data_IF_398218561167
#
_entry.id   IF_398218561167
#
_cell.length_a   1.000
_cell.length_b   1.000
_cell.length_c   1.000
_cell.angle_alpha   90.00
_cell.angle_beta   90.00
_cell.angle_gamma   90.00
#
_symmetry.space_group_name_H-M   'P 1'
#
loop_
_entity.id
_entity.type
_entity.pdbx_description
1 polymer ?
#
# COMPACT_ATOMS: atom_id res chain seq x y z
N UNK A 1 -13.62 -6.45 -23.51
CA UNK A 1 -13.91 -5.09 -24.26
C UNK A 1 -12.57 -4.23 -23.40
N UNK A 2 -11.78 -3.11 -24.38
CA UNK A 2 -10.67 -2.95 -24.34
C UNK A 2 -10.84 -1.37 -24.07
N UNK A 3 -10.70 -0.51 -23.00
CA UNK A 3 -10.70 0.84 -22.97
C UNK A 3 -9.58 2.02 -22.44
N UNK A 4 -8.36 1.09 -22.92
CA UNK A 4 -6.72 1.62 -22.39
C UNK A 4 -6.19 2.44 -23.13
N UNK A 5 -6.82 3.20 -24.40
CA UNK A 5 -6.29 3.99 -25.41
C UNK A 5 -7.20 4.36 -26.22
N UNK A 6 -6.44 5.52 -27.08
CA UNK A 6 -7.91 6.58 -27.45
C UNK A 6 -8.85 5.66 -28.57
N UNK A 7 -7.97 4.81 -29.32
CA UNK A 7 -8.45 4.12 -30.20
C UNK A 7 -9.99 3.04 -29.90
N UNK A 8 -10.23 2.89 -28.63
CA UNK A 8 -11.36 2.15 -28.34
C UNK A 8 -12.11 2.92 -28.33
N UNK A 9 -13.54 1.97 -27.65
CA UNK A 9 -13.37 0.98 -26.98
C UNK A 9 -13.27 0.09 -27.94
N UNK A 10 -12.25 -1.68 -27.44
CA UNK A 10 -12.82 -2.38 -28.78
C UNK A 10 -13.29 -3.68 -27.82
N UNK A 11 -14.30 -3.80 -29.08
CA UNK A 11 -15.27 -4.98 -28.41
C UNK A 11 -14.49 -6.01 -29.34
N UNK A 12 -14.66 -6.55 -28.16
CA UNK A 12 -14.13 -8.71 -29.09
C UNK A 12 -15.69 -9.59 -28.83
N UNK A 13 -15.67 -9.96 -30.49
CA UNK A 13 -17.13 -10.55 -30.75
C UNK A 13 -16.54 -11.77 -32.01
N UNK A 14 -17.46 -12.86 -32.15
CA UNK A 14 -16.99 -13.75 -32.94
C UNK A 14 -16.97 -13.01 -34.40
N UNK A 15 -17.46 -12.04 -34.69
CA UNK A 15 -17.33 -11.33 -35.86
C UNK A 15 -15.55 -10.61 -35.46
N UNK A 16 -15.00 -9.93 -34.98
CA UNK A 16 -14.26 -8.96 -34.59
C UNK A 16 -13.30 -9.42 -33.03
N UNK A 17 -12.82 -10.63 -33.56
CA UNK A 17 -12.17 -11.67 -32.23
C UNK A 17 -10.60 -10.93 -31.90
N UNK A 18 -10.02 -9.48 -32.48
CA UNK A 18 -9.34 -8.94 -32.04
C UNK A 18 -9.54 -7.45 -31.96
N UNK A 19 -8.66 -6.25 -31.37
CA UNK A 19 -8.98 -5.20 -31.48
C UNK A 19 -8.40 -4.38 -32.16
N UNK A 20 -7.85 -3.29 -32.45
CA UNK A 20 -7.19 -2.73 -33.66
C UNK A 20 -6.03 -2.98 -33.24
N UNK A 21 -5.43 -2.42 -32.21
CA UNK A 21 -3.98 -3.22 -32.02
C UNK A 21 -3.83 -4.58 -32.22
N UNK A 22 -4.49 -5.45 -33.05
CA UNK A 22 -4.22 -6.95 -33.31
C UNK A 22 -4.71 -8.11 -31.55
N UNK A 23 -4.87 -7.01 -30.44
CA UNK A 23 -5.16 -7.79 -29.24
C UNK A 23 -6.08 -8.78 -29.12
N UNK A 24 -5.95 -9.97 -28.86
CA UNK A 24 -7.09 -10.75 -28.86
C UNK A 24 -8.00 -10.75 -27.36
N UNK A 25 -9.25 -11.53 -26.63
CA UNK A 25 -9.88 -11.10 -25.41
C UNK A 25 -8.82 -11.74 -24.53
N UNK A 26 -7.59 -12.89 -24.86
CA UNK A 26 -6.88 -13.20 -23.65
C UNK A 26 -5.67 -11.92 -23.19
N UNK A 27 -5.56 -11.09 -24.35
CA UNK A 27 -4.56 -9.99 -24.01
C UNK A 27 -4.65 -8.77 -23.65
N UNK A 28 -6.65 -8.89 -23.62
CA UNK A 28 -7.19 -7.89 -23.21
C UNK A 28 -7.33 -8.05 -21.80
N UNK A 29 -7.75 -9.34 -21.45
CA UNK A 29 -8.18 -9.70 -19.85
C UNK A 29 -6.54 -9.27 -18.67
N UNK A 30 -5.49 -10.11 -19.89
CA UNK A 30 -4.09 -9.46 -19.15
C UNK A 30 -3.86 -8.33 -19.36
N UNK A 31 -4.00 -7.73 -19.95
CA UNK A 31 -3.71 -5.61 -19.79
C UNK A 31 -4.37 -5.36 -19.03
N UNK A 32 -6.13 -5.66 -18.63
CA UNK A 32 -6.90 -5.08 -17.65
C UNK A 32 -6.67 -6.05 -16.19
N UNK A 33 -6.00 -7.09 -16.15
CA UNK A 33 -5.30 -7.57 -14.73
C UNK A 33 -3.81 -6.55 -14.50
N UNK A 34 -3.28 -6.67 -15.15
CA UNK A 34 -2.16 -5.67 -14.87
C UNK A 34 -2.33 -4.39 -15.05
N UNK A 35 -3.42 -3.17 -15.10
CA UNK A 35 -3.66 -2.42 -14.99
C UNK A 35 -4.53 -2.49 -13.89
N UNK A 36 -4.94 -3.35 -13.30
CA UNK A 36 -6.01 -3.06 -12.08
C UNK A 36 -4.51 -3.81 -10.78
N UNK A 37 -3.36 -4.32 -10.87
CA UNK A 37 -2.18 -4.55 -9.97
C UNK A 37 -1.62 -3.18 -10.19
N UNK A 38 -1.47 -2.50 -11.02
CA UNK A 38 -0.90 -1.27 -11.23
C UNK A 38 -1.61 0.09 -10.35
N UNK A 39 -2.47 0.09 -10.28
CA UNK A 39 -3.28 0.35 -9.97
C UNK A 39 -3.45 0.34 -7.74
N UNK A 40 -3.46 -0.33 -7.55
CA UNK A 40 -3.15 -1.04 -6.12
C UNK A 40 -1.80 -1.09 -5.56
N UNK A 41 -0.81 -1.00 -6.98
CA UNK A 41 0.83 -0.59 -6.49
C UNK A 41 1.29 0.79 -6.18
N UNK A 42 0.32 1.66 -7.19
CA UNK A 42 0.33 2.92 -7.36
C UNK A 42 0.01 3.77 -5.83
N UNK A 43 -0.85 3.16 -5.47
CA UNK A 43 -1.74 3.60 -3.97
C UNK A 43 -0.73 3.55 -2.88
N UNK A 44 0.05 2.12 -3.00
CA UNK A 44 0.98 1.77 -1.66
C UNK A 44 2.36 2.60 -2.34
N UNK A 45 2.82 2.54 -3.49
CA UNK A 45 4.16 3.39 -3.30
C UNK A 45 4.03 4.62 -3.16
N UNK A 46 2.37 5.67 -3.35
CA UNK A 46 2.55 7.15 -3.18
C UNK A 46 2.28 6.98 -1.58
N UNK A 47 1.72 5.96 -0.72
CA UNK A 47 1.41 6.26 0.58
C UNK A 47 2.62 6.06 1.09
N UNK A 48 3.25 4.96 0.79
CA UNK A 48 4.72 4.70 1.86
C UNK A 48 5.90 5.85 0.94
N UNK A 49 6.40 6.27 0.00
CA UNK A 49 6.80 7.20 -0.21
C UNK A 49 6.58 8.39 1.03
N UNK A 50 5.40 8.44 0.69
CA UNK A 50 5.19 9.95 1.86
C UNK A 50 5.64 9.97 3.10
N UNK A 51 5.03 8.45 3.99
CA UNK A 51 5.97 8.01 5.18
C UNK A 51 7.93 7.91 5.42
N UNK A 52 7.81 7.55 3.94
CA UNK A 52 9.70 7.48 4.37
C UNK A 52 10.12 9.36 4.38
N UNK A 53 8.98 10.24 3.46
CA UNK A 53 9.54 11.90 3.66
C UNK A 53 9.36 11.98 4.78
N UNK A 54 7.95 11.60 5.72
CA UNK A 54 7.56 12.25 7.12
C UNK A 54 8.53 11.49 7.84
N UNK A 55 9.31 10.83 7.66
CA UNK A 55 10.61 9.94 8.48
C UNK A 55 12.05 10.89 8.44
N UNK A 56 11.81 11.64 7.54
CA UNK A 56 13.27 12.37 7.03
C UNK A 56 12.38 13.82 7.55
N UNK A 57 11.48 14.28 7.78
CA UNK A 57 11.28 15.38 8.62
C UNK A 57 11.27 15.14 10.57
N UNK A 58 11.56 13.57 11.14
CA UNK A 58 11.06 13.54 12.17
C UNK A 58 12.30 14.31 12.90
N UNK A 59 11.95 14.50 13.98
CA UNK A 59 12.82 15.19 14.78
C UNK A 59 12.72 15.62 16.31
N UNK A 60 13.47 15.45 17.52
CA UNK A 60 13.60 15.44 18.66
C UNK A 60 12.72 16.71 19.24
N UNK A 61 11.37 16.82 19.92
CA UNK A 61 10.61 17.42 20.25
C UNK A 61 9.61 18.12 19.11
N UNK A 62 9.56 17.65 18.09
CA UNK A 62 9.00 17.90 16.78
C UNK A 62 7.38 17.27 16.44
N UNK A 63 6.59 17.41 15.63
CA UNK A 63 5.21 17.12 14.96
C UNK A 63 5.66 15.90 14.62
N UNK A 64 6.74 15.59 14.49
CA UNK A 64 6.95 14.07 13.97
C UNK A 64 8.42 13.54 14.52
N UNK A 65 8.58 12.49 15.06
CA UNK A 65 8.99 11.35 16.67
C UNK A 65 9.37 10.21 16.38
N UNK A 66 10.90 10.19 16.14
CA UNK A 66 10.83 8.23 16.34
C UNK A 66 10.38 7.61 17.69
N UNK A 67 9.22 7.11 17.47
CA UNK A 67 8.43 6.79 18.96
C UNK A 67 8.92 4.92 18.84
N UNK A 68 10.05 4.33 17.80
CA UNK A 68 10.36 2.80 17.86
C UNK A 68 11.67 3.14 17.42
N UNK A 69 12.77 3.05 18.66
CA UNK A 69 14.09 3.38 17.70
C UNK A 69 14.44 2.62 17.63
N UNK A 70 14.49 1.56 18.30
CA UNK A 70 14.81 -0.14 18.12
C UNK A 70 14.45 -0.79 16.77
N UNK A 71 13.68 -0.63 16.46
CA UNK A 71 12.73 -0.55 15.20
C UNK A 71 13.59 -0.77 13.60
N UNK A 72 13.89 1.05 14.01
CA UNK A 72 14.53 1.74 12.98
C UNK A 72 16.09 0.77 12.97
N UNK A 73 16.85 1.12 14.22
CA UNK A 73 17.97 0.57 14.38
C UNK A 73 18.36 -1.00 13.52
N UNK A 74 17.50 -1.74 13.74
CA UNK A 74 16.82 -2.87 12.93
C UNK A 74 17.22 -3.29 11.72
N UNK A 75 16.31 -2.11 10.92
CA UNK A 75 15.94 -1.98 9.49
C UNK A 75 17.46 -1.04 8.81
N UNK A 76 17.86 -0.13 9.86
CA UNK A 76 19.38 0.05 9.19
C UNK A 76 20.37 -0.93 9.20
N UNK A 77 20.65 -1.47 10.29
CA UNK A 77 21.54 -2.76 9.73
C UNK A 77 21.20 -3.92 9.41
N UNK A 78 19.52 -4.04 8.75
CA UNK A 78 19.22 -5.37 7.84
C UNK A 78 20.11 -4.67 6.52
N UNK A 79 19.77 -3.16 6.46
CA UNK A 79 19.87 -2.79 5.36
C UNK A 79 21.19 -2.44 4.88
N UNK A 80 22.25 -2.89 5.77
CA UNK A 80 23.96 -2.75 5.76
C UNK A 80 24.35 -0.85 6.26
N UNK A 81 23.61 -0.26 6.88
CA UNK A 81 23.72 1.05 7.24
C UNK A 81 24.44 1.10 8.56
N UNK A 82 25.56 1.52 8.75
CA UNK A 82 26.08 1.64 10.13
C UNK A 82 24.97 2.64 10.97
N UNK A 83 24.74 2.32 12.19
CA UNK A 83 23.78 2.48 13.41
C UNK A 83 24.63 3.07 14.70
N UNK A 84 26.07 2.46 14.79
CA UNK A 84 27.02 2.85 15.86
C UNK A 84 27.46 4.09 16.01
N UNK A 85 27.09 5.08 17.47
CA UNK A 85 27.58 6.32 17.67
C UNK A 85 26.83 7.50 16.75
N UNK A 86 25.52 7.19 15.98
CA UNK A 86 24.81 7.80 15.07
C UNK A 86 23.55 8.21 16.21
N UNK A 87 23.08 9.30 16.26
CA UNK A 87 21.84 10.02 16.58
C UNK A 87 20.69 9.61 15.92
N UNK A 88 19.69 9.03 16.93
CA UNK A 88 18.76 8.54 15.95
C UNK A 88 17.87 9.01 15.02
N UNK A 89 17.93 10.45 14.74
CA UNK A 89 17.58 11.17 14.36
C UNK A 89 18.48 11.34 12.50
N UNK A 90 19.55 11.39 13.23
CA UNK A 90 20.47 11.49 11.70
C UNK A 90 20.27 9.83 10.91
N UNK A 91 20.64 8.90 11.54
CA UNK A 91 19.85 7.65 10.88
C UNK A 91 18.20 7.47 10.80
N UNK A 92 17.32 8.27 10.85
CA UNK A 92 15.97 8.25 10.56
C UNK A 92 16.22 8.80 9.52
N UNK A 93 16.94 10.62 9.06
CA UNK A 93 16.88 10.85 7.70
C UNK A 93 17.88 9.83 6.63
N UNK A 94 19.00 9.10 7.21
CA UNK A 94 19.46 8.43 6.13
C UNK A 94 18.79 7.46 5.77
N UNK A 95 17.76 6.97 7.09
CA UNK A 95 16.94 5.83 6.28
C UNK A 95 15.91 6.58 5.45
N UNK A 96 15.38 7.60 5.76
CA UNK A 96 14.58 7.82 4.72
C UNK A 96 15.21 7.55 3.08
N UNK A 97 15.96 8.93 2.71
CA UNK A 97 16.80 9.06 1.94
C UNK A 97 16.88 7.58 1.16
N UNK A 98 17.43 6.32 1.86
CA UNK A 98 17.75 5.33 1.17
C UNK A 98 16.67 4.50 1.11
N UNK A 99 15.68 4.96 1.67
CA UNK A 99 14.31 4.48 1.50
C UNK A 99 13.29 4.61 0.41
N UNK A 100 13.45 5.95 0.13
CA UNK A 100 12.87 6.98 -1.25
C UNK A 100 13.71 6.31 -2.17
N UNK A 101 14.50 5.98 -2.89
CA UNK A 101 15.51 5.07 -3.29
C UNK A 101 14.96 3.56 -3.95
N UNK A 102 14.53 3.18 -2.88
CA UNK A 102 13.87 1.91 -3.15
C UNK A 102 12.68 1.86 -4.09
N UNK A 103 12.13 2.94 -4.00
CA UNK A 103 10.42 3.16 -5.18
C UNK A 103 10.81 3.21 -6.60
N UNK A 104 12.32 4.37 -6.72
CA UNK A 104 12.66 4.51 -8.08
C UNK A 104 13.60 4.34 -8.88
N UNK A 105 14.48 3.18 -8.26
CA UNK A 105 15.78 2.78 -8.49
C UNK A 105 15.36 1.88 -10.19
N UNK A 106 16.48 1.69 -10.73
CA UNK A 106 16.64 1.43 -12.10
C UNK A 106 16.50 0.07 -12.28
N UNK A 107 18.11 -0.65 -11.40
CA UNK A 107 18.05 -1.72 -11.18
C UNK A 107 18.23 -2.34 -9.73
N UNK A 108 17.91 -3.81 -9.85
CA UNK A 108 18.22 -4.04 -8.76
C UNK A 108 16.77 -4.97 -8.40
N UNK A 109 17.26 -6.08 -7.07
CA UNK A 109 16.10 -6.73 -6.24
C UNK A 109 15.71 -5.38 -4.95
N UNK A 110 13.91 -5.57 -5.12
CA UNK A 110 13.88 -4.92 -3.48
C UNK A 110 14.95 -5.14 -2.39
N UNK A 111 15.22 -4.49 -1.83
CA UNK A 111 16.41 -4.76 -0.45
C UNK A 111 15.71 -5.90 0.44
N UNK A 112 13.92 -5.65 0.78
CA UNK A 112 13.06 -6.23 1.53
C UNK A 112 13.11 -7.72 1.04
N UNK A 113 13.33 -8.16 0.16
CA UNK A 113 13.49 -9.61 -0.46
C UNK A 113 13.93 -10.42 0.93
N UNK A 114 15.29 -9.85 1.52
CA UNK A 114 15.96 -11.16 2.01
C UNK A 114 14.88 -11.61 3.19
N UNK A 115 14.31 -10.87 3.62
CA UNK A 115 13.02 -11.43 4.67
C UNK A 115 12.14 -12.44 4.19
N UNK A 116 11.94 -12.72 2.59
CA UNK A 116 11.26 -13.74 2.10
C UNK A 116 12.33 -15.00 2.25
N UNK A 117 11.45 -16.14 2.80
CA UNK A 117 12.29 -17.59 2.68
C UNK A 117 13.28 -17.82 1.64
N UNK A 118 14.32 -18.75 1.48
CA UNK A 118 14.90 -18.61 0.33
C UNK A 118 14.32 -19.40 -0.77
N UNK A 119 13.63 -20.68 -0.52
CA UNK A 119 13.01 -21.22 -1.26
C UNK A 119 12.01 -20.05 -2.45
N UNK A 120 11.02 -19.36 -1.31
CA UNK A 120 10.69 -18.43 -2.44
C UNK A 120 11.13 -17.35 -3.14
N UNK A 121 12.05 -16.63 -2.48
CA UNK A 121 13.09 -16.46 -3.61
C UNK A 121 13.42 -16.92 -4.71
N UNK A 122 14.11 -18.23 -4.39
CA UNK A 122 14.55 -19.36 -5.90
C UNK A 122 13.07 -19.41 -6.68
N UNK A 123 12.48 -19.38 -6.52
CA UNK A 123 10.69 -19.52 -7.47
C UNK A 123 10.54 -18.31 -8.14
N UNK A 124 10.81 -17.43 -7.00
CA UNK A 124 10.29 -15.98 -8.22
C UNK A 124 11.52 -15.77 -9.09
N UNK A 125 12.93 -15.68 -8.70
CA UNK A 125 13.87 -15.88 -9.51
C UNK A 125 13.67 -16.65 -10.96
N UNK A 126 13.44 -18.01 -10.96
CA UNK A 126 13.42 -19.00 -11.82
C UNK A 126 11.99 -18.32 -12.69
N UNK A 127 10.91 -18.16 -11.76
CA UNK A 127 9.68 -17.79 -13.11
C UNK A 127 10.03 -16.14 -13.14
N UNK A 128 11.02 -15.20 -13.35
CA UNK A 128 11.24 -14.59 -13.60
C UNK A 128 10.62 -13.03 -12.90
N UNK A 129 10.26 -13.38 -11.87
CA UNK A 129 9.08 -12.44 -11.05
C UNK A 129 9.31 -11.31 -9.90
N UNK A 130 10.62 -11.66 -9.64
CA UNK A 130 11.54 -11.05 -8.56
C UNK A 130 11.37 -9.62 -8.07
N UNK A 131 10.63 -9.18 -7.24
CA UNK A 131 9.92 -7.51 -6.64
C UNK A 131 11.26 -6.94 -6.78
N UNK A 132 11.21 -5.91 -7.48
CA UNK A 132 12.00 -4.67 -7.77
C UNK A 132 11.41 -3.16 -7.36
N UNK A 133 12.15 -1.87 -7.89
CA UNK A 133 11.51 -0.85 -7.44
C UNK A 133 9.65 -0.70 -7.65
N UNK A 134 8.78 -0.42 -7.01
CA UNK A 134 7.59 0.21 -7.30
C UNK A 134 7.09 0.61 -8.46
N UNK A 135 7.84 2.08 -8.50
CA UNK A 135 7.34 3.14 -9.08
C UNK A 135 7.71 2.66 -10.90
N UNK A 136 9.17 1.75 -10.74
CA UNK A 136 9.67 1.05 -12.03
C UNK A 136 8.69 -0.17 -12.59
N UNK A 137 8.19 -0.86 -11.94
CA UNK A 137 7.45 -1.74 -12.42
C UNK A 137 5.82 -0.93 -12.81
N UNK A 138 5.43 -0.02 -11.42
CA UNK A 138 3.60 0.51 -12.66
C UNK A 138 4.46 1.41 -13.83
N UNK A 139 5.41 2.05 -14.09
CA UNK A 139 5.55 2.39 -15.15
C UNK A 139 6.00 1.59 -16.48
N UNK A 140 6.68 0.83 -16.00
CA UNK A 140 6.34 -0.92 -16.81
C UNK A 140 5.17 -1.18 -17.32
N UNK A 141 4.03 -1.83 -16.99
CA UNK A 141 2.64 -2.03 -16.46
C UNK A 141 1.79 -0.87 -17.48
N UNK A 142 1.99 0.23 -17.40
CA UNK A 142 1.19 1.22 -17.97
C UNK A 142 1.78 1.30 -19.85
N UNK A 143 3.34 0.78 -19.76
CA UNK A 143 4.07 1.09 -20.82
C UNK A 143 3.38 -0.32 -21.72
N UNK A 144 3.63 -1.71 -20.74
CA UNK A 144 3.02 -2.42 -21.46
C UNK A 144 1.48 -2.59 -22.03
N UNK A 145 1.05 -2.22 -21.36
CA UNK A 145 -0.37 -2.43 -21.31
C UNK A 145 -1.72 -1.43 -22.58
N UNK A 146 -0.60 0.19 -22.99
CA UNK A 146 -0.83 0.73 -23.65
C UNK A 146 -0.49 0.47 -25.70
N UNK A 147 -1.42 0.66 -25.57
CA UNK A 147 -1.89 0.92 -28.05
C UNK A 147 -0.87 -0.15 -28.39
N UNK A 148 -1.59 -1.63 -28.24
CA UNK A 148 -0.31 -2.60 -29.10
C UNK A 148 0.94 -3.01 -28.82
N UNK A 149 1.35 -2.38 -27.63
CA UNK A 149 2.44 -2.63 -26.96
C UNK A 149 2.79 -4.45 -26.72
N UNK A 150 1.94 -4.15 -25.68
CA UNK A 150 1.98 -6.05 -25.55
C UNK A 150 0.30 -6.52 -25.54
N UNK A 151 0.45 -7.85 -26.56
CA UNK A 151 -0.69 -8.71 -26.61
C UNK A 151 -0.44 -10.33 -26.05
N UNK A 152 0.63 -10.16 -26.12
CA UNK A 152 0.90 -11.95 -25.05
C UNK A 152 0.53 -11.65 -23.98
N UNK A 153 -0.55 -12.97 -23.59
CA UNK A 153 -1.42 -12.87 -22.02
C UNK A 153 -0.22 -13.18 -20.81
N UNK A 154 0.71 -14.17 -21.35
CA UNK A 154 2.08 -14.66 -20.82
C UNK A 154 2.92 -13.25 -20.03
N UNK A 155 3.17 -12.78 -20.76
CA UNK A 155 3.87 -11.75 -20.67
C UNK A 155 3.29 -10.50 -19.65
N UNK A 156 1.87 -10.22 -20.04
CA UNK A 156 1.07 -9.33 -18.68
C UNK A 156 1.20 -9.70 -17.46
N UNK A 157 0.47 -11.74 -17.44
CA UNK A 157 0.24 -11.51 -16.27
C UNK A 157 1.98 -12.11 -15.88
N UNK A 158 2.59 -12.25 -16.17
CA UNK A 158 4.11 -12.34 -14.90
C UNK A 158 4.38 -10.61 -14.82
N UNK A 159 4.56 -10.00 -15.83
CA UNK A 159 4.46 -8.67 -15.29
C UNK A 159 3.37 -8.29 -14.09
N UNK A 160 1.86 -8.33 -14.34
CA UNK A 160 1.07 -8.30 -13.18
C UNK A 160 1.89 -9.07 -12.06
N UNK A 161 2.20 -10.33 -11.65
CA UNK A 161 2.50 -10.59 -10.54
C UNK A 161 4.11 -9.95 -10.07
N UNK A 162 4.51 -9.63 -11.10
CA UNK A 162 6.22 -8.74 -10.45
C UNK A 162 5.46 -7.48 -9.86
N UNK A 163 4.75 -6.97 -10.39
CA UNK A 163 4.30 -5.47 -10.23
C UNK A 163 3.49 -6.17 -8.85
N UNK A 164 2.77 -6.91 -8.28
CA UNK A 164 1.96 -7.46 -7.15
C UNK A 164 3.10 -7.26 -5.85
N UNK A 165 4.08 -8.46 -6.29
CA UNK A 165 5.22 -8.74 -5.59
C UNK A 165 6.25 -7.18 -4.85
N UNK A 166 6.46 -5.86 -6.15
CA UNK A 166 7.21 -5.01 -5.74
C UNK A 166 5.95 -4.20 -4.76
N UNK A 167 5.05 -4.15 -5.06
CA UNK A 167 3.82 -3.52 -4.20
C UNK A 167 4.21 -4.12 -2.89
N UNK A 168 3.81 -5.45 -2.84
CA UNK A 168 4.19 -6.19 -1.10
C UNK A 168 5.52 -6.20 -0.78
N UNK A 169 6.73 -6.24 -1.14
CA UNK A 169 8.05 -6.30 -0.63
C UNK A 169 8.47 -5.22 -1.58
N UNK A 170 7.43 -3.86 -1.27
CA UNK A 170 8.25 -2.84 -1.71
C UNK A 170 7.67 -1.55 -1.01
N UNK A 171 6.54 -1.50 -1.98
CA UNK A 171 6.00 0.15 -1.17
C UNK A 171 5.15 -0.62 0.05
N UNK A 172 4.96 -1.32 0.27
CA UNK A 172 3.90 -1.78 1.33
C UNK A 172 4.93 -2.23 2.54
N UNK A 173 6.00 -2.73 2.24
CA UNK A 173 6.97 -2.99 3.58
C UNK A 173 7.30 -2.13 3.74
N UNK A 174 7.87 -0.72 3.03
CA UNK A 174 8.47 0.13 3.53
C UNK A 174 7.38 0.92 3.82
N UNK A 175 6.35 1.11 3.77
CA UNK A 175 5.28 2.28 4.67
C UNK A 175 4.69 1.60 5.27
N UNK A 176 4.45 0.10 6.21
CA UNK A 176 4.50 -0.60 6.89
C UNK A 176 5.76 -0.22 8.22
N UNK A 177 6.65 -0.34 7.41
CA UNK A 177 7.69 -0.18 8.54
C UNK A 177 7.97 1.17 8.93
N UNK A 178 7.90 1.83 8.13
CA UNK A 178 8.76 3.13 8.98
C UNK A 178 7.24 3.91 9.13
N UNK A 179 6.34 3.74 9.48
CA UNK A 179 4.60 3.79 9.85
C UNK A 179 5.34 3.15 11.48
N UNK A 180 5.34 2.04 11.79
CA UNK A 180 5.51 1.47 13.03
C UNK A 180 6.92 2.41 13.46
N UNK A 181 7.99 2.92 13.12
CA UNK A 181 9.05 3.44 13.48
C UNK A 181 8.61 4.77 14.09
N UNK A 182 7.59 5.58 12.72
CA UNK A 182 7.00 6.77 13.89
C UNK A 182 5.65 6.86 14.42
N UNK A 183 5.20 5.88 14.51
CA UNK A 183 3.96 5.90 15.25
C UNK A 183 3.79 4.90 16.42
N UNK A 184 4.62 4.04 16.15
CA UNK A 184 4.99 2.50 16.92
C UNK A 184 4.68 1.95 16.55
N UNK A 185 5.44 0.64 16.96
CA UNK A 185 4.62 -0.63 16.57
C UNK A 185 3.48 -1.29 17.53
N UNK A 186 2.69 -1.88 16.31
CA UNK A 186 1.58 -2.06 17.11
C UNK A 186 1.78 -3.30 17.73
N UNK A 187 0.65 -3.54 19.48
CA UNK A 187 0.80 -4.76 19.75
C UNK A 187 -0.57 -5.71 19.13
N UNK A 188 -0.34 -7.01 19.38
CA UNK A 188 -1.78 -7.91 19.18
C UNK A 188 -2.70 -7.26 20.11
N UNK A 189 -3.62 -7.36 19.48
CA UNK A 189 -5.00 -6.84 20.51
C UNK A 189 -6.13 -7.64 20.04
N UNK A 190 -7.24 -7.96 20.64
CA UNK A 190 -8.28 -8.50 20.32
C UNK A 190 -9.60 -7.33 19.68
N UNK A 191 -9.77 -8.03 18.39
CA UNK A 191 -10.73 -6.81 17.84
C UNK A 191 -11.63 -7.77 16.84
N UNK A 192 -12.58 -7.12 16.48
CA UNK A 192 -13.94 -7.74 15.76
C UNK A 192 -13.77 -7.10 14.10
N UNK A 193 -13.66 -7.49 13.34
CA UNK A 193 -13.23 -7.90 11.86
C UNK A 193 -14.30 -9.00 10.84
N UNK A 194 -15.21 -7.70 10.78
CA UNK A 194 -16.77 -8.66 9.96
C UNK A 194 -17.06 -7.51 8.62
N UNK A 195 -18.25 -8.09 7.65
CA UNK A 195 -18.64 -7.30 6.83
C UNK A 195 -20.07 -6.74 7.13
N UNK A 196 -20.28 -7.09 8.54
CA UNK A 196 -21.74 -6.79 8.83
C UNK A 196 -21.68 -5.65 10.46
N UNK A 197 -20.77 -5.08 10.20
CA UNK A 197 -20.70 -3.65 11.19
C UNK A 197 -21.07 -2.52 10.77
N UNK A 198 -21.95 -2.26 9.94
CA UNK A 198 -22.62 -1.43 9.75
C UNK A 198 -23.83 -1.61 10.36
N UNK A 199 -24.87 -0.14 11.09
CA UNK A 199 -25.60 -0.21 11.59
C UNK A 199 -26.54 0.77 11.09
N UNK A 200 -27.81 0.27 10.62
CA UNK A 200 -28.44 1.35 9.90
C UNK A 200 -29.21 2.56 10.68
N UNK A 201 -29.20 2.40 11.87
CA UNK A 201 -29.88 3.34 13.16
C UNK A 201 -28.74 4.10 13.28
N UNK A 202 -27.59 4.05 12.90
CA UNK A 202 -26.00 5.09 12.86
C UNK A 202 -26.04 5.80 11.71
N UNK A 203 -24.98 6.77 12.32
CA UNK A 203 -24.50 7.42 10.94
C UNK A 203 -23.28 6.73 11.05
N UNK A 204 -22.91 5.94 9.73
CA UNK A 204 -22.14 4.96 9.58
C UNK A 204 -20.90 5.94 8.81
N UNK A 205 -19.44 5.62 9.53
CA UNK A 205 -18.37 6.34 8.70
C UNK A 205 -17.44 4.88 8.47
N UNK A 206 -16.82 5.03 6.85
CA UNK A 206 -16.35 3.83 6.04
C UNK A 206 -15.07 4.75 6.34
N UNK A 207 -13.47 4.35 6.70
CA UNK A 207 -12.75 4.82 6.47
C UNK A 207 -11.60 3.79 5.76
N UNK A 208 -11.24 4.69 4.30
CA UNK A 208 -10.44 4.22 3.37
C UNK A 208 -8.86 4.24 3.36
N UNK A 209 -8.30 3.48 3.31
CA UNK A 209 -7.22 4.05 3.19
C UNK A 209 -5.98 3.19 3.56
N UNK A 210 -4.84 3.89 4.38
CA UNK A 210 -3.40 3.78 5.07
C UNK A 210 -2.80 4.77 5.91
N UNK A 211 -3.52 6.00 6.23
CA UNK A 211 -2.54 6.84 7.34
C UNK A 211 -3.37 6.63 8.96
N UNK A 212 -2.89 6.33 9.60
CA UNK A 212 -3.01 6.12 10.94
C UNK A 212 -3.45 7.42 11.66
N UNK A 213 -2.64 8.16 11.10
CA UNK A 213 -3.07 10.00 11.90
C UNK A 213 -4.58 10.49 11.54
N UNK A 214 -5.15 10.43 10.29
CA UNK A 214 -6.05 10.49 9.87
C UNK A 214 -7.25 9.44 10.68
N UNK A 215 -7.18 8.55 10.94
CA UNK A 215 -7.60 6.80 11.43
C UNK A 215 -8.79 7.37 12.59
N UNK A 216 -7.37 8.23 13.45
CA UNK A 216 -6.90 8.34 14.95
C UNK A 216 -8.10 9.35 15.22
N UNK A 217 -8.12 10.26 14.57
CA UNK A 217 -8.74 11.63 14.55
C UNK A 217 -9.83 11.40 14.30
N UNK A 218 -10.18 10.75 12.95
CA UNK A 218 -12.00 10.34 12.65
C UNK A 218 -12.24 9.97 14.34
N UNK A 219 -12.15 8.80 14.46
CA UNK A 219 -12.57 8.01 15.63
C UNK A 219 -12.62 8.64 17.06
N UNK A 220 -11.54 9.77 17.27
CA UNK A 220 -11.62 10.92 18.52
C UNK A 220 -12.28 11.70 18.21
N UNK A 221 -13.02 12.43 16.93
CA UNK A 221 -13.91 13.31 16.40
C UNK A 221 -15.34 12.44 17.19
N UNK A 222 -15.12 11.59 16.17
CA UNK A 222 -16.88 10.63 15.85
C UNK A 222 -17.14 10.66 17.74
N UNK A 223 -16.39 10.03 18.32
CA UNK A 223 -16.88 9.56 20.10
C UNK A 223 -16.46 10.95 20.78
N UNK A 224 -16.67 12.09 20.17
CA UNK A 224 -17.05 13.57 21.13
C UNK A 224 -18.10 13.73 21.36
N UNK A 225 -18.89 13.82 22.63
CA UNK A 225 -19.90 14.54 22.99
C UNK A 225 -20.97 15.45 21.95
N UNK A 226 -20.10 15.72 21.11
CA UNK A 226 -20.66 17.29 19.91
C UNK A 226 -21.20 16.15 19.15
N UNK A 227 -20.40 15.47 18.34
CA UNK A 227 -20.78 14.69 17.27
C UNK A 227 -21.65 14.09 17.77
N UNK A 228 -21.46 13.20 18.74
CA UNK A 228 -23.07 11.81 19.05
C UNK A 228 -23.92 13.02 19.43
N UNK A 229 -24.01 14.10 20.11
CA UNK A 229 -25.28 14.64 20.33
C UNK A 229 -26.06 15.32 19.01
N UNK A 230 -24.93 15.54 17.73
CA UNK A 230 -25.55 16.14 16.64
C UNK A 230 -25.55 15.06 16.27
N UNK A 231 -25.30 13.58 15.65
CA UNK A 231 -25.34 12.55 14.82
C UNK A 231 -27.32 12.38 15.40
N UNK A 232 -27.20 12.17 17.03
CA UNK A 232 -29.15 11.95 17.59
C UNK A 232 -30.07 13.55 17.26
N UNK A 233 -29.13 14.66 16.85
CA UNK A 233 -30.42 15.50 16.04
C UNK A 233 -31.08 15.02 14.87
N UNK A 234 -29.79 14.42 13.89
CA UNK A 234 -30.34 14.35 13.00
C UNK A 234 -31.36 12.93 12.72
N UNK A 235 -31.94 12.26 14.14
CA UNK A 235 -32.18 10.94 13.83
C UNK A 235 -31.59 9.75 13.94
N UNK A 236 -30.09 9.98 14.35
CA UNK A 236 -29.64 8.43 14.25
C UNK A 236 -29.23 8.09 15.74
N UNK A 237 -29.21 6.83 16.13
CA UNK A 237 -28.60 6.73 17.51
C UNK A 237 -27.45 6.91 18.39
N UNK A 238 -26.51 6.76 17.39
CA UNK A 238 -24.77 6.88 17.38
C UNK A 238 -24.11 7.12 16.25
N UNK A 239 -22.49 6.63 16.12
CA UNK A 239 -22.00 6.68 14.75
C UNK A 239 -21.37 5.23 14.87
N UNK A 240 -20.80 4.73 14.10
CA UNK A 240 -20.54 3.61 13.93
C UNK A 240 -19.15 4.04 13.11
N UNK A 241 -17.72 3.85 13.17
CA UNK A 241 -16.37 3.99 12.54
C UNK A 241 -16.19 2.53 12.25
N UNK A 242 -16.32 2.09 10.67
CA UNK A 242 -15.26 1.18 10.46
C UNK A 242 -14.43 1.21 9.27
N UNK A 243 -13.09 0.49 9.32
CA UNK A 243 -12.06 0.59 8.45
C UNK A 243 -11.79 -0.43 7.21
N UNK A 244 -11.66 0.23 5.91
CA UNK A 244 -11.36 -0.70 5.22
C UNK A 244 -9.60 -0.35 4.84
N UNK A 245 -9.27 -1.91 4.33
CA UNK A 245 -7.65 -2.08 4.72
C UNK A 245 -6.93 -1.85 5.73
N UNK A 246 -5.57 -0.54 5.64
CA UNK A 246 -4.62 -0.96 6.87
C UNK A 246 -5.14 0.08 7.69
N UNK A 247 -6.14 1.17 7.78
CA UNK A 247 -7.12 1.85 8.57
C UNK A 247 -7.54 1.35 9.42
N UNK A 248 -8.25 0.09 9.53
CA UNK A 248 -8.84 -0.94 10.35
C UNK A 248 -8.08 -1.29 11.57
N UNK A 249 -6.92 -1.42 11.11
CA UNK A 249 -5.44 -2.44 12.01
C UNK A 249 -5.28 -1.21 12.31
N UNK A 250 -4.56 0.11 12.26
CA UNK A 250 -3.69 1.00 12.58
C UNK A 250 -4.84 1.22 13.87
N UNK A 251 -5.65 1.63 13.67
CA UNK A 251 -6.34 2.42 14.99
C UNK A 251 -6.41 1.16 15.99
N UNK A 252 -7.37 0.54 16.03
CA UNK A 252 -7.31 -0.55 16.63
C UNK A 252 -6.08 -1.68 17.42
N UNK A 253 -5.01 -1.72 16.35
CA UNK A 253 -3.93 -2.19 17.18
C UNK A 253 -2.64 -1.14 17.49
N UNK A 254 -2.88 0.18 17.27
CA UNK A 254 -2.30 1.20 17.77
C UNK A 254 -2.79 1.72 19.18
N UNK A 255 -3.87 2.04 19.32
CA UNK A 255 -4.94 2.71 20.27
C UNK A 255 -5.67 2.06 20.82
N UNK A 256 -5.92 0.68 20.49
CA UNK A 256 -6.85 -0.23 21.03
C UNK A 256 -8.21 0.41 20.84
N UNK A 257 -8.31 1.26 20.27
CA UNK A 257 -10.01 1.94 19.61
C UNK A 257 -10.49 1.07 18.63
N UNK A 258 -11.77 0.44 19.10
CA UNK A 258 -12.55 -0.64 18.50
C UNK A 258 -13.08 -0.08 17.16
N UNK A 259 -12.47 -0.55 16.00
CA UNK A 259 -12.67 -0.19 14.78
C UNK A 259 -13.48 -1.34 14.21
N UNK A 260 -14.66 -1.70 14.12
CA UNK A 260 -15.27 -2.27 13.41
C UNK A 260 -14.68 -2.72 11.54
N UNK A 261 -14.86 -3.72 11.06
CA UNK A 261 -15.13 -4.21 10.30
C UNK A 261 -13.23 -4.05 9.53
N UNK A 262 -12.51 -5.01 8.56
CA UNK A 262 -11.27 -5.03 8.07
C UNK A 262 -12.09 -5.51 6.60
N UNK A 263 -11.94 -5.36 5.53
CA UNK A 263 -12.27 -5.77 4.35
C UNK A 263 -11.03 -5.87 3.76
#
# INVERSE_FOLDING_TARGET
>A
CCRICSMGPCRITPKAPRGICGCDAHGIVGRNFLRFTAGGAATHSDHGREICITLGHAKEGGDYQVKDPEKLIRIAKEWGVETEGKDIYDLAHEMSDLAQEEYGKIRGISRWLKRAPQHTQDLWHEAGIEPRAIDREVSCALHMTHMGNTCKPEALIRQALRNGLSDGWGGSMCGTEFSDVLFGTPKPIETEANLGVMNAENVNIVVHGHDPSLSEMICEVADSKEMIDYAKSMGAKGITISGVCCTSNEVAMRRGIPMAGNF
#
